data_IF_888517911236
#
_entry.id   IF_888517911236
#
_cell.length_a   1.000
_cell.length_b   1.000
_cell.length_c   1.000
_cell.angle_alpha   90.00
_cell.angle_beta   90.00
_cell.angle_gamma   90.00
#
_symmetry.space_group_name_H-M   'P 1'
#
loop_
_entity.id
_entity.type
_entity.pdbx_description
1 polymer ?
#
# COMPACT_ATOMS: atom_id res chain seq x y z
N UNK A 1 -60.29 14.17 27.78
CA UNK A 1 -59.50 12.66 27.78
C UNK A 1 -58.40 13.06 27.37
N UNK A 2 -56.88 12.55 28.51
CA UNK A 2 -55.63 12.47 28.22
C UNK A 2 -55.54 11.36 27.88
N UNK A 3 -55.28 10.61 26.43
CA UNK A 3 -55.06 9.04 26.14
C UNK A 3 -53.26 8.86 26.84
N UNK A 4 -52.65 9.66 27.08
CA UNK A 4 -51.71 9.38 27.17
C UNK A 4 -51.23 8.25 28.02
N UNK A 5 -51.88 8.08 29.21
CA UNK A 5 -51.80 7.42 30.33
C UNK A 5 -52.71 6.21 30.43
N UNK A 6 -53.38 5.64 28.95
CA UNK A 6 -53.75 4.95 28.74
C UNK A 6 -53.01 3.83 27.72
N UNK A 7 -51.80 4.33 27.66
CA UNK A 7 -50.87 3.83 25.87
C UNK A 7 -49.70 3.01 27.11
N UNK A 8 -49.78 1.49 26.92
CA UNK A 8 -48.75 0.78 27.51
C UNK A 8 -47.35 0.65 26.83
N UNK A 9 -46.50 1.26 27.41
CA UNK A 9 -45.26 1.11 26.69
C UNK A 9 -44.73 -0.09 27.59
N UNK A 10 -43.11 -0.33 26.94
CA UNK A 10 -42.49 -1.20 27.76
C UNK A 10 -41.82 -0.26 29.11
N UNK A 11 -41.46 -0.48 29.86
CA UNK A 11 -40.59 0.13 31.08
C UNK A 11 -39.07 -0.52 30.28
N UNK A 12 -38.15 0.52 30.42
CA UNK A 12 -36.81 0.15 30.16
C UNK A 12 -36.04 1.41 30.52
N UNK A 13 -34.69 0.96 30.86
CA UNK A 13 -33.54 1.78 31.15
C UNK A 13 -32.82 2.04 30.11
N UNK A 14 -33.07 1.08 28.88
CA UNK A 14 -32.49 1.70 27.71
C UNK A 14 -33.10 2.79 26.80
N UNK A 15 -32.25 3.64 26.58
CA UNK A 15 -32.46 5.52 26.08
C UNK A 15 -33.21 4.91 24.87
N UNK A 16 -33.81 5.89 24.95
CA UNK A 16 -34.98 5.97 23.01
C UNK A 16 -34.34 6.90 22.41
N UNK A 17 -33.17 7.30 22.63
CA UNK A 17 -32.73 8.43 21.55
C UNK A 17 -31.20 7.68 21.83
N UNK A 18 -30.68 7.99 20.55
CA UNK A 18 -29.35 7.08 19.94
C UNK A 18 -28.29 8.33 20.93
N UNK A 19 -27.86 9.57 20.50
CA UNK A 19 -27.35 10.32 20.85
C UNK A 19 -25.57 10.08 21.28
N UNK A 20 -25.41 9.06 19.65
CA UNK A 20 -24.13 8.27 19.66
C UNK A 20 -22.79 9.32 19.75
N UNK A 21 -22.70 10.44 19.42
CA UNK A 21 -21.39 11.66 20.26
C UNK A 21 -21.28 11.29 21.17
N UNK A 22 -22.13 11.42 21.89
CA UNK A 22 -22.34 11.76 23.28
C UNK A 22 -21.56 10.13 24.30
N UNK A 23 -23.00 9.28 23.84
CA UNK A 23 -22.87 7.75 24.12
C UNK A 23 -21.46 7.07 24.19
N UNK A 24 -21.11 6.96 22.84
CA UNK A 24 -19.71 6.03 22.58
C UNK A 24 -18.71 6.38 23.62
N UNK A 25 -17.82 7.56 23.40
CA UNK A 25 -17.42 8.05 24.30
C UNK A 25 -17.36 7.32 25.55
N UNK A 26 -18.61 7.63 26.33
CA UNK A 26 -19.09 6.86 27.27
C UNK A 26 -18.59 5.31 27.82
N UNK A 27 -19.07 5.06 26.41
CA UNK A 27 -18.77 3.12 26.40
C UNK A 27 -17.96 2.94 26.28
N UNK A 28 -16.75 3.52 25.43
CA UNK A 28 -15.40 3.80 25.41
C UNK A 28 -14.47 3.37 26.98
N UNK A 29 -14.80 4.53 27.63
CA UNK A 29 -14.11 5.03 28.86
C UNK A 29 -14.29 4.18 29.88
N UNK A 30 -16.00 3.15 29.65
CA UNK A 30 -16.11 2.27 30.46
C UNK A 30 -15.57 0.98 30.27
N UNK A 31 -15.46 0.77 29.06
CA UNK A 31 -15.05 -0.68 28.50
C UNK A 31 -12.96 -0.42 28.78
N UNK A 32 -12.14 0.93 29.18
CA UNK A 32 -10.66 1.11 29.39
C UNK A 32 -10.67 0.75 30.74
N UNK A 33 -11.83 1.59 32.05
CA UNK A 33 -11.92 1.36 33.04
C UNK A 33 -12.36 -0.48 33.65
N UNK A 34 -12.71 -1.10 32.96
CA UNK A 34 -12.84 -2.56 33.38
C UNK A 34 -11.80 -3.30 32.82
N UNK A 35 -10.99 -2.38 32.00
CA UNK A 35 -9.94 -3.79 31.17
C UNK A 35 -10.85 -4.50 30.76
N UNK A 36 -11.67 -4.12 29.74
CA UNK A 36 -12.76 -5.73 29.33
C UNK A 36 -11.29 -6.58 28.22
N UNK A 37 -10.34 -5.80 27.36
CA UNK A 37 -9.75 -6.50 26.49
C UNK A 37 -8.86 -7.21 27.31
N UNK A 38 -7.96 -7.40 28.41
CA UNK A 38 -7.52 -8.06 29.32
C UNK A 38 -8.08 -9.15 30.01
N UNK A 39 -9.60 -8.84 30.34
CA UNK A 39 -10.25 -9.77 30.73
C UNK A 39 -10.85 -10.92 29.78
N UNK A 40 -11.32 -10.25 28.50
CA UNK A 40 -11.82 -11.22 27.49
C UNK A 40 -10.70 -12.29 27.16
N UNK A 41 -9.07 -11.49 27.15
CA UNK A 41 -7.90 -12.54 26.74
C UNK A 41 -7.55 -13.37 27.91
N UNK A 42 -7.64 -13.82 29.29
CA UNK A 42 -7.84 -14.05 30.62
C UNK A 42 -8.85 -15.28 30.14
N UNK A 43 -9.65 -14.76 29.88
CA UNK A 43 -11.28 -15.47 29.76
C UNK A 43 -10.74 -16.55 28.92
N UNK A 44 -10.22 -16.41 27.57
CA UNK A 44 -10.40 -17.34 26.21
C UNK A 44 -8.26 -17.75 26.58
N UNK A 45 -7.34 -17.48 27.24
CA UNK A 45 -6.75 -18.37 27.23
C UNK A 45 -6.33 -19.62 26.51
N UNK A 46 -7.07 -20.41 26.97
CA UNK A 46 -6.61 -21.65 26.98
C UNK A 46 -7.90 -22.53 25.94
N UNK A 47 -8.68 -21.26 25.24
CA UNK A 47 -9.38 -21.86 24.41
C UNK A 47 -8.46 -21.81 23.12
N UNK A 48 -9.28 -22.50 21.96
CA UNK A 48 -8.88 -22.92 20.81
C UNK A 48 -8.46 -21.66 20.02
N UNK A 49 -7.30 -21.11 19.31
CA UNK A 49 -6.87 -20.26 18.84
C UNK A 49 -7.82 -20.09 17.84
N UNK A 50 -7.68 -18.31 17.41
CA UNK A 50 -8.19 -17.59 15.96
C UNK A 50 -6.94 -16.59 15.72
N UNK A 51 -6.73 -16.75 14.48
CA UNK A 51 -5.73 -15.86 14.48
C UNK A 51 -6.06 -14.86 12.99
N UNK A 52 -7.07 -13.79 13.27
CA UNK A 52 -6.88 -12.83 11.84
C UNK A 52 -5.68 -11.73 11.94
N UNK A 53 -5.15 -12.54 10.55
CA UNK A 53 -3.43 -11.45 9.62
C UNK A 53 -4.07 -9.93 9.92
N UNK A 54 -3.85 -8.85 9.93
CA UNK A 54 -3.86 -7.23 9.77
C UNK A 54 -3.29 -7.06 8.16
N UNK A 55 -4.13 -6.90 7.30
CA UNK A 55 -3.35 -5.68 6.40
C UNK A 55 -2.91 -4.34 6.82
N UNK A 56 -1.68 -4.67 7.34
CA UNK A 56 -1.55 -3.01 7.94
C UNK A 56 -1.57 -1.62 7.12
N UNK A 57 -1.99 -0.82 7.43
CA UNK A 57 -2.83 0.58 6.71
C UNK A 57 -1.12 1.45 6.92
N UNK A 58 -0.85 1.99 5.84
CA UNK A 58 0.09 3.12 5.90
C UNK A 58 0.67 4.13 6.79
N UNK A 59 1.29 4.28 7.45
CA UNK A 59 1.20 5.40 8.57
C UNK A 59 1.69 6.68 7.92
N UNK A 60 0.89 7.41 7.39
CA UNK A 60 0.70 8.32 6.44
C UNK A 60 -0.15 9.60 6.43
N UNK A 61 -0.89 9.48 6.96
CA UNK A 61 -2.35 10.09 7.38
C UNK A 61 -3.36 10.09 8.37
N UNK A 62 -4.80 10.61 8.62
CA UNK A 62 -5.52 10.39 8.98
C UNK A 62 -6.21 9.40 8.59
N UNK A 63 -7.13 8.67 9.26
CA UNK A 63 -7.94 7.94 8.79
C UNK A 63 -9.14 8.04 8.01
N UNK A 64 -9.45 7.79 6.65
CA UNK A 64 -10.73 7.58 5.83
C UNK A 64 -11.50 6.43 5.90
N UNK A 65 -12.89 6.97 5.03
CA UNK A 65 -13.65 5.64 5.30
C UNK A 65 -13.05 4.09 5.17
N UNK A 66 -12.20 3.89 4.13
CA UNK A 66 -11.94 2.40 4.03
C UNK A 66 -11.16 2.17 5.11
N UNK A 67 -10.73 2.97 5.83
CA UNK A 67 -9.72 2.44 6.87
C UNK A 67 -10.75 1.83 7.83
N UNK A 68 -11.96 2.70 8.40
CA UNK A 68 -12.82 2.34 9.05
C UNK A 68 -13.29 1.50 8.45
N UNK A 69 -14.12 1.15 7.66
CA UNK A 69 -14.68 -0.51 7.40
C UNK A 69 -13.87 -1.40 7.21
N UNK A 70 -12.10 -1.15 7.00
CA UNK A 70 -11.96 -2.32 6.84
C UNK A 70 -11.63 -3.06 8.68
N UNK A 71 -11.37 -2.10 9.26
CA UNK A 71 -11.20 -2.06 11.03
C UNK A 71 -12.80 -2.41 11.67
N UNK A 72 -13.35 -2.20 11.56
CA UNK A 72 -14.69 -2.58 11.34
C UNK A 72 -14.82 -3.72 11.14
N UNK A 73 -14.97 -4.31 9.77
CA UNK A 73 -15.17 -5.69 9.65
C UNK A 73 -14.26 -6.65 10.18
N UNK A 74 -13.09 -5.91 10.46
CA UNK A 74 -11.98 -6.79 11.24
C UNK A 74 -12.53 -7.22 12.49
N UNK A 75 -12.92 -6.19 12.85
CA UNK A 75 -12.92 -6.05 15.05
C UNK A 75 -14.58 -7.04 15.16
N UNK A 76 -15.85 -6.88 13.92
CA UNK A 76 -16.46 -7.82 13.92
C UNK A 76 -16.54 -9.38 13.87
N UNK A 77 -15.53 -9.73 12.85
CA UNK A 77 -14.80 -10.59 12.55
C UNK A 77 -14.47 -11.47 14.33
N UNK A 78 -12.98 -10.88 14.68
CA UNK A 78 -12.79 -11.11 16.05
C UNK A 78 -13.32 -11.13 17.19
N UNK A 79 -14.27 -10.20 17.08
CA UNK A 79 -15.75 -10.38 18.21
C UNK A 79 -16.58 -11.58 18.43
N UNK A 80 -16.95 -12.18 17.03
CA UNK A 80 -17.93 -13.02 16.64
C UNK A 80 -17.09 -14.06 16.92
N UNK A 81 -15.84 -14.05 16.59
CA UNK A 81 -15.16 -15.57 16.75
C UNK A 81 -15.07 -15.95 18.49
N UNK A 82 -14.63 -14.67 19.26
CA UNK A 82 -14.74 -14.62 20.63
C UNK A 82 -15.65 -15.20 21.03
N UNK A 83 -16.98 -14.56 20.71
CA UNK A 83 -18.29 -15.47 21.36
C UNK A 83 -18.47 -16.32 21.13
N UNK A 84 -17.73 -17.02 20.07
CA UNK A 84 -18.20 -17.92 19.45
C UNK A 84 -17.31 -19.12 20.46
N UNK A 85 -16.16 -18.54 21.43
CA UNK A 85 -16.01 -19.36 21.98
C UNK A 85 -14.25 -19.66 21.99
N UNK A 86 -13.73 -18.91 20.61
CA UNK A 86 -12.37 -18.82 20.35
C UNK A 86 -10.99 -17.91 20.88
N UNK A 87 -9.95 -18.01 21.37
CA UNK A 87 -9.07 -17.37 21.60
C UNK A 87 -8.60 -16.52 20.33
N UNK A 88 -9.74 -15.01 20.37
CA UNK A 88 -9.39 -14.11 18.69
C UNK A 88 -8.40 -12.94 19.88
N UNK A 89 -7.04 -13.49 20.04
CA UNK A 89 -6.40 -12.03 19.53
C UNK A 89 -6.11 -11.40 18.49
N UNK A 90 -6.31 -10.31 18.68
CA UNK A 90 -6.32 -9.21 17.32
C UNK A 90 -4.54 -8.33 17.76
N UNK A 91 -3.64 -7.96 16.68
CA UNK A 91 -2.76 -7.38 17.09
C UNK A 91 -2.96 -6.66 15.58
N UNK A 92 -3.41 -5.39 15.97
CA UNK A 92 -3.38 -4.29 14.68
C UNK A 92 -1.74 -4.01 14.12
N UNK A 93 -1.71 -3.37 13.12
CA UNK A 93 -0.25 -3.71 12.31
C UNK A 93 -0.33 -2.02 11.74
N UNK A 94 0.73 -1.86 11.48
CA UNK A 94 1.37 -0.68 10.30
C UNK A 94 2.30 -0.92 9.32
N UNK A 95 1.68 -0.29 8.32
CA UNK A 95 3.17 -0.38 7.34
C UNK A 95 4.15 1.13 7.32
N UNK A 96 5.17 1.16 8.25
CA UNK A 96 6.13 2.20 7.89
C UNK A 96 6.85 2.83 7.01
N UNK A 97 6.94 1.98 5.79
CA UNK A 97 8.03 2.47 5.21
C UNK A 97 7.64 2.25 3.62
N UNK A 98 8.71 2.44 2.94
CA UNK A 98 8.21 2.92 1.23
C UNK A 98 7.97 4.20 0.98
N UNK A 99 7.48 4.26 -0.42
CA UNK A 99 7.38 5.37 -1.18
C UNK A 99 6.22 6.05 -0.23
N UNK A 100 4.99 5.89 0.24
CA UNK A 100 3.79 6.12 1.06
C UNK A 100 4.55 7.19 2.11
N UNK A 101 5.97 6.59 2.26
CA UNK A 101 6.21 7.78 3.33
C UNK A 101 7.26 8.31 3.12
N UNK A 102 8.26 8.35 2.39
CA UNK A 102 9.15 8.85 2.18
C UNK A 102 8.95 9.92 0.88
N UNK A 103 7.85 9.65 0.42
CA UNK A 103 7.15 10.96 -0.28
C UNK A 103 6.78 11.91 0.42
N UNK A 104 6.22 11.74 1.42
CA UNK A 104 5.47 12.81 2.33
C UNK A 104 6.69 13.01 2.63
N UNK A 105 7.60 13.10 3.20
CA UNK A 105 9.01 13.79 4.01
C UNK A 105 9.81 14.50 2.58
N UNK A 106 9.65 13.86 1.80
CA UNK A 106 10.42 14.72 0.33
C UNK A 106 9.95 15.72 -0.20
N UNK A 107 7.81 15.68 -0.18
CA UNK A 107 7.18 16.92 -0.16
C UNK A 107 7.60 18.11 0.80
N UNK A 108 7.93 17.84 2.68
CA UNK A 108 8.17 18.96 3.29
C UNK A 108 9.38 19.24 2.94
N UNK A 109 10.19 18.36 2.44
CA UNK A 109 11.97 19.75 1.82
C UNK A 109 11.67 19.99 0.85
N UNK A 110 11.19 19.80 -0.09
CA UNK A 110 10.51 20.73 -1.74
C UNK A 110 9.81 22.19 -0.73
N UNK A 111 8.38 21.75 -0.03
CA UNK A 111 7.74 22.92 0.33
C UNK A 111 9.09 24.04 0.99
N UNK A 112 10.06 23.29 1.86
CA UNK A 112 11.39 24.32 2.59
C UNK A 112 12.81 24.62 2.06
N UNK A 113 12.35 24.39 0.50
CA UNK A 113 13.50 24.39 -0.81
C UNK A 113 14.31 24.13 -1.08
N UNK A 114 14.61 22.60 -0.12
CA UNK A 114 15.64 21.78 0.41
C UNK A 114 15.57 20.57 -0.72
N UNK A 115 16.77 20.14 -1.40
CA UNK A 115 16.60 18.80 -2.07
C UNK A 115 16.61 17.58 -1.08
N UNK A 116 16.12 16.40 -0.92
CA UNK A 116 16.77 15.41 -0.62
C UNK A 116 17.57 14.60 -0.25
N UNK A 117 18.46 14.18 -1.31
CA UNK A 117 19.57 13.97 -2.22
C UNK A 117 20.69 14.51 -1.19
N UNK A 118 20.80 15.65 -1.06
CA UNK A 118 21.53 16.15 -0.38
C UNK A 118 21.84 16.29 1.01
N UNK A 119 20.56 15.33 1.83
CA UNK A 119 20.56 14.89 3.21
C UNK A 119 21.09 13.57 3.30
N UNK A 120 21.92 13.42 4.27
CA UNK A 120 22.69 12.08 4.54
C UNK A 120 21.31 11.16 5.01
N UNK A 121 21.75 10.33 4.39
CA UNK A 121 20.39 8.87 4.32
C UNK A 121 20.04 8.45 5.35
N UNK A 122 20.53 8.06 6.46
CA UNK A 122 20.38 8.07 7.86
C UNK A 122 19.55 9.01 8.44
N UNK A 123 19.82 10.29 8.22
CA UNK A 123 18.60 11.95 8.96
C UNK A 123 17.72 11.41 8.13
N UNK A 124 17.45 11.20 6.35
CA UNK A 124 16.43 11.21 5.61
C UNK A 124 15.63 9.66 6.40
N UNK A 125 15.94 8.39 6.78
CA UNK A 125 15.42 7.26 7.36
C UNK A 125 14.73 7.70 8.30
N UNK A 126 15.81 8.73 9.04
CA UNK A 126 14.70 8.58 11.00
C UNK A 126 13.53 9.96 10.76
N UNK A 127 13.91 10.81 9.57
CA UNK A 127 12.77 11.84 9.83
C UNK A 127 11.35 10.87 8.99
N UNK A 128 11.51 9.66 8.20
CA UNK A 128 10.39 8.67 8.07
C UNK A 128 10.09 7.80 9.01
N UNK A 129 11.07 7.41 9.83
CA UNK A 129 10.47 6.80 11.00
C UNK A 129 9.75 7.15 12.14
N UNK A 130 10.30 8.50 12.84
CA UNK A 130 9.60 9.67 13.18
C UNK A 130 7.96 10.49 12.60
N UNK A 131 7.85 10.52 11.30
CA UNK A 131 6.96 10.48 10.85
C UNK A 131 6.03 9.22 10.82
N UNK A 132 6.00 8.44 10.91
CA UNK A 132 5.61 7.03 10.58
C UNK A 132 5.34 6.85 12.20
N UNK A 133 6.21 6.91 13.13
CA UNK A 133 5.46 6.90 14.11
C UNK A 133 4.55 8.22 15.30
N UNK A 134 4.09 9.19 14.65
CA UNK A 134 3.86 9.96 14.80
C UNK A 134 2.04 9.64 13.87
N UNK A 135 1.94 8.93 12.84
CA UNK A 135 1.02 8.88 12.06
C UNK A 135 0.15 7.65 12.69
N UNK A 136 1.52 6.84 13.27
CA UNK A 136 1.23 5.35 13.61
C UNK A 136 -0.08 5.79 15.54
N UNK A 137 0.70 6.75 16.37
CA UNK A 137 -0.37 7.27 17.11
C UNK A 137 -1.54 7.56 17.24
N UNK A 138 -1.25 8.53 15.49
CA UNK A 138 -2.65 9.23 15.66
C UNK A 138 -4.10 8.13 14.97
N UNK A 139 -3.58 7.69 14.02
CA UNK A 139 -4.44 6.23 13.83
C UNK A 139 -4.98 5.35 14.54
N UNK A 140 -4.08 4.95 15.71
CA UNK A 140 -4.23 4.03 16.63
C UNK A 140 -5.12 4.34 17.86
N UNK A 141 -5.42 5.87 17.98
CA UNK A 141 -6.28 6.70 18.70
C UNK A 141 -7.94 6.66 18.04
N UNK A 142 -8.32 6.92 16.35
CA UNK A 142 -8.63 6.99 15.90
C UNK A 142 -9.67 5.56 15.93
N UNK A 143 -8.44 4.11 15.64
CA UNK A 143 -9.00 3.36 15.61
C UNK A 143 -9.75 2.91 16.71
N UNK A 144 -9.36 3.03 18.03
CA UNK A 144 -10.04 3.02 19.39
C UNK A 144 -11.33 3.79 19.42
N UNK A 145 -11.15 5.03 18.93
CA UNK A 145 -12.24 5.46 19.13
C UNK A 145 -13.73 5.07 18.34
N UNK A 146 -13.26 4.03 16.99
CA UNK A 146 -14.55 3.22 16.66
C UNK A 146 -14.62 1.97 17.46
N UNK A 147 -14.16 1.95 18.61
CA UNK A 147 -14.75 1.02 19.23
C UNK A 147 -13.79 -0.26 19.07
N UNK A 148 -12.93 -0.51 18.31
CA UNK A 148 -11.98 -1.72 17.85
C UNK A 148 -11.04 -1.93 18.53
N UNK A 149 -11.45 -3.39 19.31
CA UNK A 149 -10.52 -4.53 20.38
C UNK A 149 -9.28 -4.91 19.41
N UNK A 150 -8.14 -4.44 20.37
CA UNK A 150 -6.81 -5.25 20.05
C UNK A 150 -5.66 -5.05 21.24
N UNK A 151 -4.88 -5.66 20.75
CA UNK A 151 -3.92 -5.32 21.82
C UNK A 151 -2.72 -4.05 21.18
N UNK A 152 -3.29 -3.13 21.40
CA UNK A 152 -2.79 -1.77 20.94
C UNK A 152 -1.78 -1.19 21.59
N UNK A 153 -0.87 -1.80 22.69
CA UNK A 153 0.42 -1.90 23.21
C UNK A 153 1.13 -2.16 22.91
N UNK A 154 1.01 -3.22 22.20
CA UNK A 154 2.16 -4.47 20.99
C UNK A 154 1.51 -4.62 20.05
N UNK A 155 1.39 -3.34 19.17
CA UNK A 155 1.11 -3.58 17.95
C UNK A 155 2.79 -3.85 16.86
N UNK A 156 2.01 -4.50 15.62
CA UNK A 156 3.12 -4.93 14.39
C UNK A 156 3.81 -3.72 14.26
N UNK A 157 5.09 -3.69 13.50
CA UNK A 157 5.07 -2.58 13.08
C UNK A 157 6.20 -3.19 11.91
N UNK A 158 6.17 -2.75 10.28
CA UNK A 158 7.05 -3.43 9.40
C UNK A 158 8.64 -2.18 9.83
N UNK A 159 8.57 -1.25 10.61
CA UNK A 159 9.83 -0.65 10.63
C UNK A 159 10.37 -0.95 12.56
N UNK A 160 9.67 -2.12 12.95
CA UNK A 160 10.01 -2.57 14.34
C UNK A 160 11.92 -3.04 14.01
N UNK A 161 12.42 -2.94 14.39
CA UNK A 161 14.07 -3.89 14.02
C UNK A 161 14.14 -4.99 14.11
N UNK A 162 13.47 -5.98 15.11
CA UNK A 162 12.70 -7.12 15.22
C UNK A 162 12.17 -7.89 13.57
N UNK A 163 11.35 -6.57 13.18
CA UNK A 163 10.59 -7.07 11.83
C UNK A 163 11.33 -7.02 10.75
N UNK A 164 12.24 -5.81 10.58
CA UNK A 164 13.06 -5.89 9.52
C UNK A 164 14.21 -6.54 9.62
N UNK A 165 15.18 -7.07 10.72
CA UNK A 165 15.40 -7.98 10.82
C UNK A 165 15.25 -9.74 9.89
N UNK A 166 13.92 -9.62 10.44
CA UNK A 166 13.21 -11.15 10.07
C UNK A 166 12.71 -10.89 8.84
N UNK A 167 12.71 -10.10 8.04
CA UNK A 167 12.44 -9.52 6.45
C UNK A 167 13.79 -9.96 5.81
N UNK A 168 14.65 -9.40 6.55
CA UNK A 168 16.39 -9.43 5.97
C UNK A 168 16.79 -11.33 5.92
N UNK A 169 16.36 -11.81 6.78
CA UNK A 169 16.41 -13.17 7.42
C UNK A 169 16.10 -14.24 6.10
N UNK A 170 14.70 -13.78 5.95
CA UNK A 170 13.80 -14.50 5.28
C UNK A 170 13.91 -14.29 3.78
N UNK A 171 14.28 -13.09 3.27
CA UNK A 171 15.20 -12.43 1.86
C UNK A 171 16.28 -13.48 1.38
N UNK A 172 17.18 -13.75 3.00
CA UNK A 172 18.30 -14.38 2.70
C UNK A 172 18.16 -15.89 2.13
N UNK A 173 17.05 -16.86 3.08
CA UNK A 173 16.84 -17.98 2.81
C UNK A 173 16.06 -17.92 1.46
N UNK A 174 15.17 -17.47 0.65
CA UNK A 174 14.75 -17.26 -0.37
C UNK A 174 16.19 -17.37 -1.46
N UNK A 175 17.36 -16.31 -0.89
CA UNK A 175 18.61 -16.50 -1.84
C UNK A 175 19.57 -17.55 -1.63
N UNK A 176 19.33 -18.33 -0.71
CA UNK A 176 20.03 -19.51 -0.17
C UNK A 176 19.68 -20.56 -0.84
N UNK A 177 18.11 -20.99 -1.36
CA UNK A 177 17.16 -21.84 -2.02
C UNK A 177 17.50 -21.38 -3.67
N UNK A 178 18.25 -20.25 -4.23
CA UNK A 178 18.46 -20.27 -5.50
C UNK A 178 17.35 -19.54 -5.87
N UNK A 179 16.52 -19.17 -5.62
CA UNK A 179 15.14 -18.52 -6.28
C UNK A 179 15.29 -17.24 -5.96
N UNK A 180 16.13 -16.64 -5.70
CA UNK A 180 16.43 -15.02 -6.08
C UNK A 180 17.95 -14.83 -6.25
N UNK A 181 17.74 -14.22 -7.38
CA UNK A 181 19.02 -14.26 -8.59
C UNK A 181 18.94 -13.09 -9.57
N UNK A 182 20.42 -12.48 -9.78
CA UNK A 182 20.30 -11.10 -10.13
C UNK A 182 20.23 -11.53 -11.67
N UNK A 183 19.13 -10.39 -12.52
CA UNK A 183 19.09 -10.73 -13.67
C UNK A 183 18.57 -8.96 -14.28
N UNK A 184 18.01 -8.87 -15.42
CA UNK A 184 17.94 -7.83 -16.18
C UNK A 184 16.14 -7.83 -16.53
N UNK A 185 15.86 -6.97 -16.08
CA UNK A 185 13.91 -7.21 -16.60
C UNK A 185 13.66 -5.39 -16.76
N UNK A 186 13.27 -5.19 -18.02
CA UNK A 186 12.22 -3.70 -18.25
C UNK A 186 11.43 -3.55 -17.27
N UNK A 187 11.66 -2.26 -16.44
CA UNK A 187 10.29 -2.00 -15.10
C UNK A 187 10.25 -0.23 -15.72
N UNK A 188 8.96 -0.16 -15.38
CA UNK A 188 8.65 1.07 -15.06
C UNK A 188 9.26 1.96 -14.18
N UNK A 189 9.78 3.52 -14.71
CA UNK A 189 10.41 3.98 -13.96
C UNK A 189 9.78 5.46 -13.75
N UNK A 190 9.68 5.92 -12.40
CA UNK A 190 9.16 7.77 -12.23
C UNK A 190 10.84 8.46 -12.01
N UNK A 191 10.83 9.20 -13.50
CA UNK A 191 11.64 10.35 -13.33
C UNK A 191 11.59 10.89 -11.81
N UNK A 192 10.60 11.48 -11.31
CA UNK A 192 10.21 11.88 -10.14
C UNK A 192 10.78 11.87 -9.21
N UNK A 193 10.38 10.45 -8.54
CA UNK A 193 10.82 9.55 -7.71
C UNK A 193 11.99 8.89 -7.42
N UNK A 194 12.54 9.06 -8.99
CA UNK A 194 14.15 8.17 -9.22
C UNK A 194 13.94 6.71 -8.18
N UNK A 195 12.89 6.03 -8.84
CA UNK A 195 12.61 4.71 -8.22
C UNK A 195 11.91 3.63 -9.78
N UNK A 196 12.32 2.43 -9.41
CA UNK A 196 11.47 1.75 -9.88
C UNK A 196 9.86 1.72 -9.38
N UNK A 197 8.85 1.29 -10.21
CA UNK A 197 7.85 1.31 -10.07
C UNK A 197 7.37 -0.54 -9.82
N UNK A 198 6.14 -0.93 -8.79
CA UNK A 198 5.16 -2.15 -8.54
C UNK A 198 4.49 -2.19 -9.82
N UNK A 199 4.06 -2.82 -10.35
CA UNK A 199 2.43 -2.99 -11.25
C UNK A 199 1.36 -1.93 -10.79
N UNK A 200 1.37 -2.35 -9.45
CA UNK A 200 0.37 -2.01 -8.59
C UNK A 200 0.15 -0.49 -8.61
N UNK A 201 1.81 0.28 -8.50
CA UNK A 201 1.68 1.67 -8.30
C UNK A 201 1.39 2.61 -9.85
N UNK A 202 1.23 1.81 -11.03
CA UNK A 202 1.17 2.22 -12.40
C UNK A 202 -0.37 2.22 -12.68
N UNK A 203 -0.23 3.58 -13.17
CA UNK A 203 -2.10 3.95 -13.76
C UNK A 203 -2.04 4.28 -15.14
N UNK A 204 -2.70 4.17 -15.72
CA UNK A 204 -2.71 3.87 -17.22
C UNK A 204 -3.83 4.89 -17.63
N UNK A 205 -3.37 6.05 -18.38
CA UNK A 205 -4.25 7.11 -18.76
C UNK A 205 -4.17 7.01 -20.05
N UNK A 206 -5.31 7.83 -21.39
CA UNK A 206 -5.11 7.78 -22.59
C UNK A 206 -4.63 9.02 -22.92
N UNK A 207 -3.67 9.05 -23.95
CA UNK A 207 -2.49 9.71 -23.91
C UNK A 207 -2.06 10.22 -25.55
N UNK A 208 -2.30 11.40 -25.86
CA UNK A 208 -2.29 11.90 -26.98
C UNK A 208 -0.55 12.07 -27.00
N UNK A 209 0.11 11.02 -28.53
CA UNK A 209 1.20 11.50 -28.18
C UNK A 209 2.09 11.39 -30.12
N UNK A 210 2.84 12.57 -30.37
CA UNK A 210 3.65 11.81 -31.55
C UNK A 210 3.93 10.82 -32.04
N UNK A 211 4.20 10.13 -33.28
CA UNK A 211 4.23 9.19 -33.64
C UNK A 211 4.85 9.46 -34.93
N UNK A 212 5.96 8.95 -35.49
CA UNK A 212 6.69 9.11 -36.49
C UNK A 212 7.12 7.66 -37.27
N UNK A 213 7.02 7.90 -38.37
CA UNK A 213 7.92 6.78 -39.30
C UNK A 213 9.11 7.18 -40.09
N UNK A 214 10.10 6.24 -39.55
CA UNK A 214 11.58 6.86 -40.29
C UNK A 214 12.03 6.17 -41.11
N UNK A 215 12.66 6.48 -41.66
CA UNK A 215 13.55 5.54 -43.01
C UNK A 215 15.04 5.55 -42.62
N UNK A 216 15.37 4.15 -42.24
CA UNK A 216 17.05 4.10 -42.21
C UNK A 216 17.88 3.09 -43.40
N UNK A 217 18.58 3.94 -44.61
CA UNK A 217 18.74 3.47 -45.95
C UNK A 217 19.56 2.37 -45.74
N UNK A 218 19.82 1.33 -46.92
CA UNK A 218 20.50 0.14 -46.78
C UNK A 218 21.84 0.50 -47.22
N UNK A 219 22.91 0.75 -46.50
CA UNK A 219 24.74 1.31 -46.72
C UNK A 219 25.07 -0.07 -47.66
N UNK A 220 24.74 -1.07 -47.38
CA UNK A 220 25.29 -2.21 -47.69
C UNK A 220 24.76 -3.30 -47.27
N UNK A 221 23.93 -4.43 -48.21
CA UNK A 221 23.33 -5.31 -48.44
C UNK A 221 23.91 -6.58 -48.71
N UNK A 222 23.63 -8.13 -47.71
CA UNK A 222 23.88 -9.37 -48.23
C UNK A 222 23.21 -9.53 -49.40
N UNK A 223 22.26 -9.36 -49.57
CA UNK A 223 21.46 -9.40 -50.97
C UNK A 223 21.19 -8.47 -51.76
N UNK A 224 21.08 -8.94 -52.85
CA UNK A 224 20.71 -7.90 -54.08
C UNK A 224 19.34 -7.59 -53.93
N UNK A 225 18.23 -7.96 -53.88
CA UNK A 225 17.12 -7.34 -53.52
C UNK A 225 16.96 -5.89 -52.95
N UNK A 226 18.35 -6.22 -51.97
CA UNK A 226 18.18 -4.94 -50.81
C UNK A 226 19.02 -3.82 -50.94
N UNK A 227 19.78 -3.69 -52.32
CA UNK A 227 20.44 -2.57 -52.50
C UNK A 227 19.39 -1.68 -53.01
N UNK A 228 19.89 -0.21 -52.15
CA UNK A 228 18.81 0.67 -52.53
C UNK A 228 17.85 0.72 -51.81
N UNK A 229 17.68 -0.14 -50.78
CA UNK A 229 15.99 -0.19 -49.75
C UNK A 229 16.48 0.79 -48.79
N UNK A 230 15.35 0.82 -48.39
CA UNK A 230 15.22 1.16 -46.89
C UNK A 230 14.69 0.39 -46.19
N UNK A 231 14.77 0.38 -45.04
CA UNK A 231 14.35 -0.13 -43.47
C UNK A 231 13.54 1.24 -43.00
N UNK A 232 12.04 0.90 -43.05
CA UNK A 232 10.67 1.92 -42.76
C UNK A 232 10.25 0.96 -40.74
N UNK A 233 11.16 1.98 -40.02
CA UNK A 233 10.22 1.73 -38.71
C UNK A 233 8.94 2.68 -37.93
N UNK A 234 8.12 2.33 -37.31
CA UNK A 234 7.47 3.14 -36.61
C UNK A 234 7.37 3.43 -35.00
N UNK A 235 7.59 4.48 -34.58
CA UNK A 235 7.75 4.89 -33.17
C UNK A 235 6.75 5.51 -32.06
N UNK A 236 6.14 5.54 -31.62
CA UNK A 236 5.73 6.07 -30.54
C UNK A 236 6.29 7.28 -29.63
N UNK A 237 7.86 6.46 -29.76
CA UNK A 237 8.89 7.45 -29.22
C UNK A 237 9.94 8.10 -29.77
N UNK A 238 9.87 9.23 -30.56
CA UNK A 238 10.84 9.63 -31.44
C UNK A 238 11.93 10.19 -31.04
N UNK A 239 11.73 10.84 -29.50
CA UNK A 239 13.14 10.95 -28.86
C UNK A 239 14.33 10.02 -28.46
N UNK A 240 13.53 8.78 -28.80
CA UNK A 240 14.85 7.37 -28.92
C UNK A 240 15.21 7.61 -29.77
N UNK A 241 15.19 7.63 -31.24
CA UNK A 241 15.99 7.55 -32.20
C UNK A 241 17.22 8.48 -32.59
N UNK A 242 17.84 9.44 -31.52
CA UNK A 242 19.31 9.33 -31.39
C UNK A 242 20.06 8.85 -30.97
N UNK A 243 19.49 7.65 -30.52
CA UNK A 243 20.69 6.70 -29.43
C UNK A 243 20.28 5.25 -30.19
N UNK A 244 19.87 5.08 -31.44
CA UNK A 244 19.06 4.03 -32.16
C UNK A 244 20.29 3.13 -32.83
N UNK A 245 20.52 2.00 -32.60
CA UNK A 245 21.80 1.38 -32.87
C UNK A 245 21.24 -0.15 -33.68
N UNK A 246 20.50 -0.51 -33.78
CA UNK A 246 19.89 -1.89 -34.80
C UNK A 246 18.25 -1.70 -34.78
N UNK A 247 17.82 -1.88 -35.77
CA UNK A 247 16.45 -2.78 -36.23
C UNK A 247 16.82 -4.69 -36.19
N UNK A 248 15.66 -4.68 -35.31
CA UNK A 248 15.05 -6.14 -34.92
C UNK A 248 13.84 -6.30 -35.79
N UNK A 249 14.39 -7.75 -36.74
CA UNK A 249 13.43 -8.43 -37.33
C UNK A 249 13.14 -9.92 -37.14
N UNK A 250 11.86 -10.47 -36.55
CA UNK A 250 11.32 -11.69 -36.73
C UNK A 250 11.99 -12.30 -37.89
N UNK A 251 11.78 -13.82 -37.26
CA UNK A 251 12.43 -14.67 -38.65
C UNK A 251 10.98 -15.47 -38.76
N UNK A 252 9.80 -15.05 -38.02
CA UNK A 252 8.41 -15.77 -38.76
C UNK A 252 7.36 -14.80 -39.27
N UNK A 253 8.41 -13.87 -39.22
CA UNK A 253 7.43 -12.41 -40.11
C UNK A 253 8.19 -12.23 -41.69
N UNK A 254 6.79 -12.69 -42.69
CA UNK A 254 7.55 -12.13 -43.92
C UNK A 254 7.83 -10.35 -44.17
N UNK A 255 8.32 -10.36 -44.68
CA UNK A 255 8.91 -8.88 -45.21
C UNK A 255 8.69 -8.71 -46.82
N UNK A 256 8.49 -7.30 -47.49
CA UNK A 256 8.45 -7.20 -48.91
C UNK A 256 9.08 -6.07 -49.12
N UNK A 257 9.87 -6.34 -50.43
CA UNK A 257 10.18 -4.76 -50.79
C UNK A 257 9.45 -4.25 -51.61
N UNK A 258 8.71 -3.06 -51.41
CA UNK A 258 7.92 -2.73 -52.67
C UNK A 258 9.03 -1.01 -53.16
N UNK A 259 7.98 -0.92 -54.25
CA UNK A 259 8.59 0.75 -55.06
C UNK A 259 7.76 1.48 -54.19
N UNK A 260 8.21 2.92 -53.78
CA UNK A 260 7.05 3.40 -53.07
C UNK A 260 7.52 4.73 -54.21
N UNK A 261 6.77 5.29 -55.42
CA UNK A 261 6.53 6.30 -56.04
C UNK A 261 6.27 7.70 -55.36
#
# INVERSE_FOLDING_TARGET
MNYKDTVFLPRTDFPMRGGLPTKEPQILQNWQDIDIYKKLREARKDAPRFTLHDGPPYANGQLHIGHALNKILKDVVNRSQSMLGKNANYVPGWDCHGLPIEWKIEEQYRKKGKDKDAVPVAEFRQECRDFAAHWLGVQSQEFQRLGVLGDWQNPYTTMAYAAEAKIAEELGRILMDGSLYRGAKPVMWSPVEKTALAEAEIEYEDHTSTTIYARFPVTHAAHAALEGASIIIWTTTPWTMPANRAVAYGDDISYQVTEVL
#
